data_IF_912973538598
#
_entry.id   IF_912973538598
#
_cell.length_a   1.000
_cell.length_b   1.000
_cell.length_c   1.000
_cell.angle_alpha   90.00
_cell.angle_beta   90.00
_cell.angle_gamma   90.00
#
_symmetry.space_group_name_H-M   'P 1'
#
loop_
_entity.id
_entity.type
_entity.pdbx_description
1 polymer ?
#
# COMPACT_ATOMS: atom_id res chain seq x y z
N UNK A 1 16.35 8.97 -12.44
CA UNK A 1 15.15 9.09 -12.70
C UNK A 1 13.96 8.40 -13.40
N UNK A 2 14.66 8.17 -14.75
CA UNK A 2 13.83 7.59 -15.42
C UNK A 2 13.80 5.54 -15.24
N UNK A 3 14.54 5.23 -14.46
CA UNK A 3 14.43 3.66 -13.80
C UNK A 3 13.28 3.66 -12.83
N UNK A 4 13.34 3.77 -11.75
CA UNK A 4 12.51 4.25 -10.96
C UNK A 4 10.85 4.08 -11.40
N UNK A 5 10.67 4.97 -12.09
CA UNK A 5 9.26 5.39 -13.14
C UNK A 5 8.84 4.06 -14.13
N UNK A 6 9.58 3.44 -14.42
CA UNK A 6 9.42 1.85 -15.23
C UNK A 6 9.19 0.74 -13.88
N UNK A 7 9.70 0.48 -12.72
CA UNK A 7 9.71 -0.25 -11.90
C UNK A 7 9.03 -0.27 -10.97
N UNK A 8 8.12 0.97 -10.78
CA UNK A 8 6.96 1.51 -9.37
C UNK A 8 6.04 0.70 -10.15
N UNK A 9 5.56 0.52 -11.20
CA UNK A 9 4.46 -0.61 -11.12
C UNK A 9 4.36 -1.71 -10.71
N UNK A 10 5.59 -2.46 -11.35
CA UNK A 10 5.66 -3.69 -11.05
C UNK A 10 5.98 -3.78 -9.13
N UNK A 11 6.87 -2.67 -8.88
CA UNK A 11 6.90 -2.66 -7.39
C UNK A 11 5.54 -2.73 -6.71
N UNK A 12 4.32 -1.85 -7.01
CA UNK A 12 3.19 -1.74 -6.72
C UNK A 12 2.66 -3.19 -6.27
N UNK A 13 2.50 -3.99 -8.12
CA UNK A 13 1.70 -5.34 -7.93
C UNK A 13 2.45 -6.13 -7.21
N UNK A 14 4.24 -6.41 -7.25
CA UNK A 14 4.41 -7.36 -6.08
C UNK A 14 3.88 -6.71 -4.29
N UNK A 15 3.65 -5.61 -4.12
CA UNK A 15 3.21 -5.03 -2.86
C UNK A 15 1.92 -5.79 -2.23
N UNK A 16 1.15 -5.30 -3.62
CA UNK A 16 -0.26 -6.00 -3.54
C UNK A 16 -0.79 -7.52 -3.64
N UNK A 17 0.25 -7.62 -4.37
CA UNK A 17 0.38 -9.51 -3.73
C UNK A 17 0.64 -9.77 -2.44
N UNK A 18 1.75 -9.50 -2.22
CA UNK A 18 2.24 -9.74 -0.40
C UNK A 18 1.05 -9.50 0.54
N UNK A 19 0.28 -8.34 -0.12
CA UNK A 19 -0.58 -7.47 1.42
C UNK A 19 -2.05 -8.68 0.90
N UNK A 20 -2.36 -8.93 -0.03
CA UNK A 20 -3.49 -9.55 -0.61
C UNK A 20 -3.32 -11.24 0.34
N UNK A 21 -2.14 -11.60 0.02
CA UNK A 21 -1.66 -13.02 0.35
C UNK A 21 -1.59 -13.05 2.22
N UNK A 22 -1.36 -11.63 3.17
CA UNK A 22 -1.09 -11.71 3.74
C UNK A 22 -2.35 -11.31 4.95
N UNK A 23 -2.98 -10.45 4.23
CA UNK A 23 -4.67 -10.35 4.78
C UNK A 23 -5.35 -11.68 4.74
N UNK A 24 -5.19 -12.42 3.55
CA UNK A 24 -5.94 -13.57 3.46
C UNK A 24 -5.23 -14.58 4.73
N UNK A 25 -4.00 -14.79 4.68
CA UNK A 25 -3.85 -15.44 6.13
C UNK A 25 -4.68 -15.01 7.28
N UNK A 26 -4.20 -13.61 7.46
CA UNK A 26 -4.77 -13.24 8.94
C UNK A 26 -6.10 -13.95 8.88
N UNK A 27 -7.45 -13.26 7.83
CA UNK A 27 -8.58 -13.49 7.55
C UNK A 27 -9.12 -15.30 7.81
N UNK A 28 -8.08 -16.22 7.27
CA UNK A 28 -8.42 -17.51 7.40
C UNK A 28 -7.59 -17.81 9.69
N UNK A 29 -7.03 -17.41 9.70
CA UNK A 29 -6.16 -17.80 10.89
C UNK A 29 -6.79 -17.13 12.14
N UNK A 30 -7.82 -16.02 12.14
CA UNK A 30 -7.85 -15.09 13.42
C UNK A 30 -9.57 -15.03 13.16
N UNK A 31 -10.25 -15.89 12.56
CA UNK A 31 -11.41 -15.21 12.12
C UNK A 31 -12.14 -14.18 12.01
N UNK A 32 -11.26 -13.40 11.31
CA UNK A 32 -11.51 -11.97 11.38
C UNK A 32 -12.64 -11.55 10.56
N UNK A 33 -13.70 -10.60 11.03
CA UNK A 33 -14.61 -10.41 10.13
C UNK A 33 -14.50 -9.80 8.74
N UNK A 34 -14.70 -10.67 7.58
CA UNK A 34 -14.48 -10.64 6.64
C UNK A 34 -14.51 -9.15 5.58
N UNK A 35 -15.66 -8.60 6.23
CA UNK A 35 -16.03 -6.97 5.59
C UNK A 35 -15.31 -6.08 5.98
N UNK A 36 -14.44 -6.28 7.24
CA UNK A 36 -13.36 -5.09 7.72
C UNK A 36 -11.99 -5.60 6.94
N UNK A 37 -11.99 -6.64 6.08
CA UNK A 37 -10.59 -6.83 5.06
C UNK A 37 -10.97 -6.32 3.62
N UNK A 38 -12.23 -5.75 3.19
CA UNK A 38 -12.77 -5.76 1.80
C UNK A 38 -12.22 -4.28 1.58
N UNK A 39 -11.96 -3.21 2.04
CA UNK A 39 -11.19 -1.91 2.12
C UNK A 39 -9.77 -2.58 1.65
N UNK A 40 -9.09 -3.12 2.03
CA UNK A 40 -7.63 -3.57 1.95
C UNK A 40 -7.79 -4.49 0.62
N UNK A 41 -8.55 -5.13 0.20
CA UNK A 41 -8.61 -5.50 -0.85
C UNK A 41 -8.79 -5.02 -2.35
N UNK A 42 -9.77 -4.00 -1.93
CA UNK A 42 -9.71 -2.62 -3.02
C UNK A 42 -8.66 -1.65 -3.08
N UNK A 43 -8.12 -1.58 -1.77
CA UNK A 43 -7.03 -0.95 -2.35
C UNK A 43 -5.93 -1.28 -2.95
N UNK A 44 -5.28 -2.84 -3.03
CA UNK A 44 -4.81 -3.51 -3.42
C UNK A 44 -5.15 -3.78 -4.91
N UNK A 45 -6.71 -3.84 -5.36
CA UNK A 45 -6.65 -4.16 -6.80
C UNK A 45 -6.82 -3.00 -7.13
N UNK A 46 -6.71 -1.70 -6.30
CA UNK A 46 -6.68 -0.01 -6.97
C UNK A 46 -4.99 0.18 -7.23
N UNK A 47 -4.11 -0.52 -6.56
CA UNK A 47 -2.82 -0.88 -6.55
C UNK A 47 -2.35 -1.37 -8.14
N UNK A 48 -3.08 -2.31 -8.41
CA UNK A 48 -3.10 -3.63 -9.61
C UNK A 48 -3.60 -2.67 -10.69
N UNK A 49 -4.65 -1.94 -10.57
CA UNK A 49 -5.64 -1.46 -11.87
C UNK A 49 -4.88 0.06 -12.24
N UNK A 50 -3.96 0.55 -11.33
CA UNK A 50 -3.55 1.92 -11.47
C UNK A 50 -2.50 1.25 -12.04
N UNK A 51 -1.49 0.37 -11.93
CA UNK A 51 -0.04 -0.29 -12.18
C UNK A 51 -0.79 -0.17 -13.85
N UNK A 52 -1.48 -0.77 -14.50
CA UNK A 52 -1.42 -1.21 -15.78
C UNK A 52 -1.90 -0.01 -16.62
N UNK A 53 -2.38 1.06 -15.89
CA UNK A 53 -2.57 2.33 -16.50
C UNK A 53 -1.76 3.40 -15.98
N UNK A 54 -0.58 2.90 -15.41
CA UNK A 54 0.55 4.09 -15.63
C UNK A 54 0.74 5.24 -15.81
N UNK A 55 0.88 4.62 -17.54
CA UNK A 55 1.50 5.68 -18.55
C UNK A 55 0.18 6.68 -18.30
N UNK A 56 -0.52 6.82 -18.01
CA UNK A 56 -1.74 7.65 -17.94
C UNK A 56 -1.27 9.01 -16.53
N UNK A 57 -1.81 10.14 -16.67
CA UNK A 57 -1.68 11.23 -15.65
C UNK A 57 -2.79 10.46 -14.67
N UNK A 58 -3.88 10.02 -14.82
CA UNK A 58 -4.96 9.38 -14.11
C UNK A 58 -4.04 7.95 -13.20
N UNK A 59 -4.08 7.29 -14.22
CA UNK A 59 -3.36 5.90 -13.31
C UNK A 59 -1.78 6.23 -12.08
N UNK A 60 -1.09 7.09 -12.31
CA UNK A 60 -0.37 8.00 -11.27
C UNK A 60 -1.17 8.32 -9.99
N UNK A 61 -1.87 9.48 -10.16
CA UNK A 61 -3.26 9.76 -9.32
C UNK A 61 -4.12 8.64 -8.35
N UNK A 62 -4.31 7.67 -9.01
CA UNK A 62 -5.17 6.64 -8.85
C UNK A 62 -4.05 5.62 -7.82
N UNK A 63 -3.07 5.67 -8.26
CA UNK A 63 -1.58 4.82 -7.53
C UNK A 63 -0.99 5.59 -6.17
N UNK A 64 -1.47 6.55 -6.39
CA UNK A 64 -0.85 7.99 -5.03
C UNK A 64 -2.05 7.92 -4.11
N UNK A 65 -3.40 7.79 -4.47
CA UNK A 65 -4.52 7.25 -3.61
C UNK A 65 -4.55 5.81 -3.13
N UNK A 66 -4.08 5.00 -3.75
CA UNK A 66 -3.88 3.70 -3.36
C UNK A 66 -2.71 3.87 -2.09
N UNK A 67 -1.76 4.29 -2.40
CA UNK A 67 -0.52 4.18 -1.71
C UNK A 67 -0.63 4.95 -0.30
N UNK A 68 -1.56 5.76 -0.25
CA UNK A 68 -1.94 6.93 0.88
C UNK A 68 -3.06 6.38 1.85
N UNK A 69 -3.99 5.73 1.22
CA UNK A 69 -4.95 4.59 2.23
C UNK A 69 -3.94 3.51 2.74
N UNK A 70 -3.31 2.88 2.11
CA UNK A 70 -2.41 1.48 2.18
C UNK A 70 -1.44 2.30 3.74
N UNK A 71 -0.61 3.19 3.57
CA UNK A 71 0.49 3.57 4.40
C UNK A 71 -0.37 4.37 5.38
N UNK A 72 -0.97 5.13 5.35
CA UNK A 72 -2.50 5.09 6.51
C UNK A 72 -3.23 4.21 7.57
N UNK A 73 -3.52 2.76 6.10
CA UNK A 73 -4.27 1.91 7.68
C UNK A 73 -3.18 0.97 8.06
N UNK A 74 -1.85 0.76 7.43
CA UNK A 74 -0.96 -0.01 7.81
C UNK A 74 -0.24 1.11 9.27
N UNK A 75 0.14 2.16 9.18
CA UNK A 75 -0.22 3.45 9.99
C UNK A 75 -0.84 2.92 10.95
N UNK A 76 -2.25 3.09 11.16
CA UNK A 76 -3.19 2.68 12.10
C UNK A 76 -3.41 1.41 13.09
N UNK A 77 -2.81 0.44 12.15
CA UNK A 77 -2.50 -0.92 12.79
C UNK A 77 -1.58 -1.14 13.47
N UNK A 78 0.02 -0.56 13.08
CA UNK A 78 1.07 -0.29 13.82
C UNK A 78 0.58 0.31 14.89
N UNK A 79 0.06 1.42 14.83
CA UNK A 79 0.02 2.33 16.06
C UNK A 79 -0.87 1.73 17.47
N UNK A 80 -2.26 0.79 16.83
CA UNK A 80 -3.09 0.27 17.73
C UNK A 80 -2.49 -0.93 18.52
N UNK A 81 -1.50 -1.25 17.70
CA UNK A 81 -0.56 -2.17 18.43
C UNK A 81 0.78 -1.95 19.32
N UNK A 82 1.04 -0.92 19.37
CA UNK A 82 2.15 -0.36 20.02
C UNK A 82 1.29 0.39 21.04
N UNK A 83 0.14 0.36 21.21
CA UNK A 83 -0.25 0.66 22.35
C UNK A 83 0.31 0.04 23.87
N UNK A 84 0.75 0.89 25.19
CA UNK A 84 0.94 -0.22 25.89
C UNK A 84 0.32 -0.85 26.71
N UNK A 85 -1.23 -0.18 26.60
CA UNK A 85 -2.32 -0.53 27.70
C UNK A 85 -3.05 -1.65 26.60
N UNK A 86 -3.45 -1.31 25.79
CA UNK A 86 -4.61 -2.38 24.75
C UNK A 86 -4.09 -3.12 23.88
N UNK A 87 -2.48 -2.63 23.71
CA UNK A 87 -2.28 -3.37 22.41
C UNK A 87 -1.27 -4.83 22.59
N UNK A 88 -1.64 -5.58 21.39
CA UNK A 88 -0.81 -6.70 21.62
C UNK A 88 0.12 -7.00 21.19
N UNK A 89 1.06 -6.45 20.89
CA UNK A 89 2.37 -5.99 20.49
C UNK A 89 2.66 -7.09 19.43
N UNK A 90 2.05 -7.85 18.83
CA UNK A 90 2.65 -8.79 18.21
C UNK A 90 2.10 -8.40 16.79
N UNK A 91 3.73 -8.85 16.08
CA UNK A 91 3.82 -8.58 14.33
C UNK A 91 4.17 -7.18 14.17
N UNK A 92 4.91 -6.48 15.32
CA UNK A 92 5.63 -4.90 15.14
C UNK A 92 6.28 -5.09 13.96
N UNK A 93 7.01 -6.05 13.54
CA UNK A 93 8.15 -6.04 13.03
C UNK A 93 7.64 -6.14 11.15
N UNK A 94 6.89 -7.13 11.16
CA UNK A 94 5.98 -6.91 9.80
C UNK A 94 5.08 -5.74 9.57
N UNK A 95 4.70 -5.16 10.55
CA UNK A 95 3.70 -4.09 9.94
C UNK A 95 5.25 -3.40 9.54
N UNK A 96 5.66 -2.47 10.67
CA UNK A 96 7.01 -1.46 10.24
C UNK A 96 7.50 -1.99 9.01
N UNK A 97 8.10 -2.97 8.41
CA UNK A 97 8.30 -3.14 7.56
C UNK A 97 7.44 -2.91 5.93
N UNK A 98 6.30 -3.53 6.39
CA UNK A 98 5.10 -3.08 5.34
C UNK A 98 4.70 -1.78 5.21
N UNK A 99 4.94 -1.06 5.93
CA UNK A 99 4.85 0.65 6.37
C UNK A 99 5.61 1.35 5.61
N UNK A 100 6.93 0.92 5.81
CA UNK A 100 8.28 1.51 5.67
C UNK A 100 7.89 1.02 3.89
N UNK A 101 7.97 0.08 3.54
CA UNK A 101 7.88 0.01 2.09
C UNK A 101 6.08 0.70 1.38
N UNK A 102 5.13 0.74 1.81
CA UNK A 102 4.16 1.46 1.28
C UNK A 102 4.25 2.63 1.44
N UNK A 103 5.06 3.40 2.52
CA UNK A 103 5.74 4.70 2.30
C UNK A 103 6.86 4.72 1.31
N UNK A 104 7.43 4.01 0.73
CA UNK A 104 8.88 4.37 -0.35
C UNK A 104 7.60 4.57 -1.34
N UNK A 105 7.11 3.38 -1.88
CA UNK A 105 5.57 3.75 -3.02
C UNK A 105 4.95 4.76 -3.12
N UNK A 106 4.41 5.32 -1.80
CA UNK A 106 3.91 6.62 -1.71
C UNK A 106 4.30 7.87 -2.39
N UNK A 107 6.28 8.05 -2.13
CA UNK A 107 7.23 8.90 -1.93
C UNK A 107 7.25 8.81 -3.32
N UNK A 108 7.97 7.06 -3.96
CA UNK A 108 7.91 7.71 -5.40
C UNK A 108 7.04 7.75 -6.54
N UNK A 109 5.67 7.52 -6.10
CA UNK A 109 4.91 7.80 -7.21
C UNK A 109 3.62 9.19 -6.77
N UNK A 110 4.45 9.80 -5.50
CA UNK A 110 4.56 11.27 -5.72
C UNK A 110 5.62 12.30 -6.16
N UNK A 111 6.82 11.83 -6.26
CA UNK A 111 7.91 12.46 -6.98
C UNK A 111 7.41 12.25 -8.74
N UNK A 112 6.89 10.95 -8.92
CA UNK A 112 6.67 10.40 -10.78
C UNK A 112 5.37 11.57 -10.97
N UNK A 113 4.45 11.76 -10.04
CA UNK A 113 3.50 13.09 -10.49
C UNK A 113 3.68 14.33 -10.44
N UNK A 114 4.66 14.71 -9.96
CA UNK A 114 5.07 15.93 -9.61
C UNK A 114 6.21 16.14 -10.99
N UNK A 115 6.71 15.27 -11.25
CA UNK A 115 7.87 15.33 -12.42
C UNK A 115 7.18 15.33 -13.85
N UNK A 116 5.85 14.36 -13.83
CA UNK A 116 5.00 14.53 -14.85
C UNK A 116 4.29 16.10 -15.13
N UNK A 117 3.85 16.46 -14.37
CA UNK A 117 3.25 18.43 -14.05
C UNK A 117 4.13 18.91 -14.48
N UNK A 118 5.79 18.97 -13.73
CA UNK A 118 6.93 19.76 -14.02
C UNK A 118 7.20 19.80 -15.69
N UNK A 119 6.70 18.43 -16.33
CA UNK A 119 7.23 18.37 -17.66
C UNK A 119 6.37 18.65 -18.95
N UNK A 120 4.92 19.21 -18.76
CA UNK A 120 4.24 19.10 -18.90
C UNK A 120 3.93 20.59 -19.31
#
# INVERSE_FOLDING_TARGET
MGEFQTYLPIYAVVLAVILIVGETLILIKTDKYWPLSIDDYLACGLLIFSALIFESAVGVALMLCAWAFMSGNLYAMLFTRLDPQTGTRERIPALSILLGAASIGLVATFATLISRMVSA
#
